data_IF_973125711830
#
_entry.id   IF_973125711830
#
_cell.length_a   1.000
_cell.length_b   1.000
_cell.length_c   1.000
_cell.angle_alpha   90.00
_cell.angle_beta   90.00
_cell.angle_gamma   90.00
#
_symmetry.space_group_name_H-M   'P 1'
#
loop_
_entity.id
_entity.type
_entity.pdbx_description
1 polymer ?
#
# COMPACT_ATOMS: atom_id res chain seq x y z
N UNK A 1 22.65 5.63 12.82
CA UNK A 1 22.40 4.84 11.14
C UNK A 1 21.22 5.92 10.87
N UNK A 2 21.31 6.06 9.67
CA UNK A 2 19.98 6.45 8.92
C UNK A 2 18.95 5.40 9.22
N UNK A 3 17.65 5.26 9.52
CA UNK A 3 16.48 4.94 9.84
C UNK A 3 16.20 4.51 7.85
N UNK A 4 15.85 3.27 8.10
CA UNK A 4 15.35 2.38 6.27
C UNK A 4 13.94 2.43 7.07
N UNK A 5 13.08 3.40 6.27
CA UNK A 5 11.99 4.00 6.42
C UNK A 5 11.34 3.30 4.73
N UNK A 6 10.02 2.41 4.97
CA UNK A 6 9.42 1.92 3.55
C UNK A 6 8.23 2.74 3.90
N UNK A 7 7.53 3.39 2.53
CA UNK A 7 6.17 3.79 2.64
C UNK A 7 5.80 2.69 1.94
N UNK A 8 4.29 2.17 1.77
CA UNK A 8 3.14 1.52 1.19
C UNK A 8 2.23 2.45 1.29
N UNK A 9 1.50 2.71 -0.34
CA UNK A 9 0.46 3.32 -0.79
C UNK A 9 -0.42 2.54 -1.46
N UNK A 10 -1.57 2.86 -1.53
CA UNK A 10 -2.10 2.82 -2.80
C UNK A 10 -2.22 4.35 -4.03
N UNK A 11 -2.42 5.34 -3.51
CA UNK A 11 -2.19 6.84 -3.77
C UNK A 11 -0.90 7.43 -3.20
N UNK A 12 -0.28 7.80 -3.61
CA UNK A 12 1.07 8.29 -3.44
C UNK A 12 0.74 10.09 -2.95
N UNK A 13 0.11 10.40 -3.23
CA UNK A 13 -0.41 11.74 -2.45
C UNK A 13 -1.07 11.90 -1.06
N UNK A 14 -1.41 10.44 -0.77
CA UNK A 14 -1.86 10.24 0.50
C UNK A 14 -1.11 9.95 1.17
N UNK A 15 0.52 9.52 1.43
CA UNK A 15 1.48 9.10 2.02
C UNK A 15 1.65 10.29 2.69
N UNK A 16 1.80 10.22 4.47
CA UNK A 16 2.55 11.50 5.04
C UNK A 16 3.57 11.80 4.65
N UNK A 17 3.91 13.27 4.58
CA UNK A 17 5.16 13.41 3.68
C UNK A 17 6.24 13.45 5.29
N UNK A 18 7.27 12.57 4.75
CA UNK A 18 8.37 12.00 6.09
C UNK A 18 9.94 12.35 5.29
N UNK A 19 10.94 12.90 5.50
CA UNK A 19 12.11 12.75 5.13
C UNK A 19 12.38 11.59 5.76
N UNK A 20 13.73 10.90 4.83
CA UNK A 20 14.42 10.00 5.12
C UNK A 20 13.62 8.58 4.43
N UNK A 21 12.23 8.73 3.67
CA UNK A 21 11.59 7.13 3.19
C UNK A 21 12.65 7.12 1.70
N UNK A 22 13.41 5.50 1.81
CA UNK A 22 13.96 4.99 1.04
C UNK A 22 13.44 4.51 0.20
N UNK A 23 12.27 3.82 0.11
CA UNK A 23 11.50 2.93 -0.92
C UNK A 23 9.75 3.08 -0.77
N UNK A 24 9.32 3.51 -1.71
CA UNK A 24 7.59 3.50 -1.46
C UNK A 24 7.03 2.32 -3.04
N UNK A 25 6.32 1.31 -1.98
CA UNK A 25 5.48 0.81 -2.79
C UNK A 25 4.27 0.93 -3.28
N UNK A 26 4.19 0.80 -4.15
CA UNK A 26 2.80 1.54 -4.96
C UNK A 26 2.37 0.42 -6.36
N UNK A 27 0.92 0.18 -6.42
CA UNK A 27 -0.11 -0.48 -7.29
C UNK A 27 0.19 -0.01 -8.54
N UNK A 28 0.78 -0.66 -9.83
CA UNK A 28 1.28 0.13 -10.87
C UNK A 28 2.42 1.13 -11.08
N UNK A 29 2.56 2.24 -12.39
CA UNK A 29 3.29 2.82 -12.50
C UNK A 29 2.85 4.58 -12.13
N UNK A 30 3.52 4.52 -10.49
CA UNK A 30 2.67 5.83 -10.25
C UNK A 30 4.39 6.71 -10.32
N UNK A 31 4.39 8.03 -10.70
CA UNK A 31 5.70 8.83 -10.94
C UNK A 31 5.80 9.29 -9.81
N UNK A 32 6.51 9.74 -8.66
CA UNK A 32 6.76 10.05 -7.86
C UNK A 32 8.17 11.20 -8.02
N UNK A 33 7.87 12.48 -7.61
CA UNK A 33 8.85 13.64 -7.90
C UNK A 33 9.63 14.27 -6.49
N UNK A 34 9.64 13.66 -5.63
CA UNK A 34 10.21 13.62 -4.78
C UNK A 34 10.59 12.46 -3.41
N UNK A 35 10.43 11.13 -4.11
CA UNK A 35 12.25 9.90 -3.72
C UNK A 35 12.16 9.31 -4.96
N UNK A 36 13.43 9.38 -4.51
CA UNK A 36 14.31 8.48 -5.71
C UNK A 36 14.28 7.16 -5.90
N UNK A 37 13.65 6.07 -5.11
CA UNK A 37 13.24 4.95 -5.34
C UNK A 37 11.74 4.61 -5.05
N UNK A 38 10.82 4.59 -6.16
CA UNK A 38 9.54 3.79 -6.55
C UNK A 38 9.04 2.60 -6.89
N UNK A 39 8.96 1.59 -6.35
CA UNK A 39 8.77 0.21 -6.52
C UNK A 39 7.02 -0.03 -6.71
N UNK A 40 6.97 -0.04 -8.21
CA UNK A 40 5.61 -0.01 -8.79
C UNK A 40 5.13 -1.87 -8.81
N UNK A 41 4.16 -2.06 -8.12
CA UNK A 41 3.96 -3.57 -8.06
C UNK A 41 2.82 -3.39 -9.27
N UNK A 42 3.13 -4.11 -10.62
CA UNK A 42 2.27 -4.23 -11.23
C UNK A 42 1.23 -5.17 -11.21
N UNK A 43 -0.08 -5.15 -11.67
CA UNK A 43 -1.12 -5.85 -11.47
C UNK A 43 -1.72 -6.86 -12.43
N UNK A 44 -1.25 -8.42 -12.52
CA UNK A 44 -1.68 -8.57 -13.45
C UNK A 44 -3.05 -8.40 -13.75
N UNK A 45 -3.27 -8.56 -15.70
CA UNK A 45 -4.88 -7.99 -16.25
C UNK A 45 -5.63 -8.97 -15.97
N UNK A 46 -5.66 -10.25 -15.61
CA UNK A 46 -6.37 -11.08 -14.88
C UNK A 46 -7.01 -10.95 -13.88
N UNK A 47 -6.10 -10.59 -12.77
CA UNK A 47 -6.32 -9.89 -11.47
C UNK A 47 -7.58 -8.95 -12.14
N UNK A 48 -7.26 -7.33 -12.54
CA UNK A 48 -8.12 -6.96 -12.87
C UNK A 48 -9.49 -7.20 -13.28
N UNK A 49 -9.70 -7.99 -14.45
CA UNK A 49 -10.44 -8.43 -15.40
C UNK A 49 -11.36 -9.48 -13.83
N UNK A 50 -10.84 -10.13 -13.15
CA UNK A 50 -11.80 -10.80 -12.04
C UNK A 50 -12.21 -9.68 -11.24
N UNK A 51 -11.66 -8.35 -10.82
CA UNK A 51 -12.16 -7.41 -9.95
C UNK A 51 -13.39 -7.09 -10.87
N UNK A 52 -13.27 -6.60 -12.05
CA UNK A 52 -14.11 -6.24 -12.93
C UNK A 52 -15.61 -7.10 -12.88
N UNK A 53 -15.57 -8.01 -12.74
CA UNK A 53 -16.56 -9.40 -12.69
C UNK A 53 -16.76 -9.32 -11.48
N UNK A 54 -16.31 -9.53 -10.14
CA UNK A 54 -16.95 -9.18 -9.09
C UNK A 54 -17.93 -8.21 -8.44
N UNK A 55 -17.09 -6.95 -9.72
CA UNK A 55 -17.66 -5.62 -8.83
C UNK A 55 -19.43 -5.73 -9.89
N UNK A 56 -19.05 -6.16 -11.30
CA UNK A 56 -20.38 -6.21 -11.79
C UNK A 56 -21.47 -7.01 -11.31
N UNK A 57 -20.42 -8.01 -10.02
CA UNK A 57 -21.90 -9.36 -9.35
C UNK A 57 -22.51 -8.01 -8.32
N UNK A 58 -21.36 -7.25 -7.50
CA UNK A 58 -21.93 -6.82 -5.88
C UNK A 58 -22.86 -5.87 -6.96
N UNK A 59 -22.70 -5.17 -7.41
CA UNK A 59 -23.25 -3.65 -8.38
C UNK A 59 -24.48 -4.57 -8.56
N UNK A 60 -25.18 -5.58 -9.18
CA UNK A 60 -26.27 -6.59 -9.63
C UNK A 60 -27.31 -6.98 -7.76
N UNK A 61 -26.26 -7.44 -7.12
CA UNK A 61 -26.71 -7.53 -5.82
C UNK A 61 -26.81 -6.95 -4.48
N UNK A 62 -26.10 -5.40 -4.75
CA UNK A 62 -26.09 -4.26 -3.82
C UNK A 62 -26.20 -2.84 -4.10
N UNK A 63 -27.62 -1.98 -3.82
CA UNK A 63 -27.61 -0.75 -4.01
C UNK A 63 -26.82 0.37 -3.45
N UNK A 64 -25.71 0.14 -2.70
CA UNK A 64 -25.17 0.31 -1.65
C UNK A 64 -23.55 0.36 -1.97
N UNK A 65 -23.07 -0.58 -2.33
CA UNK A 65 -21.59 -0.96 -2.19
C UNK A 65 -20.84 0.46 -2.92
N UNK A 66 -19.80 0.37 -2.27
CA UNK A 66 -18.32 1.10 -2.90
C UNK A 66 -17.90 -0.07 -3.41
N UNK A 67 -17.04 0.81 -4.99
CA UNK A 67 -16.65 0.31 -5.27
C UNK A 67 -14.92 -0.44 -4.90
N UNK A 68 -15.27 -1.63 -5.00
CA UNK A 68 -14.16 -2.30 -4.14
C UNK A 68 -13.65 -3.52 -4.82
N UNK A 69 -12.08 -2.72 -5.59
CA UNK A 69 -10.93 -3.40 -6.18
C UNK A 69 -10.37 -4.21 -5.33
N UNK A 70 -11.22 -5.74 -4.68
CA UNK A 70 -10.85 -6.35 -3.61
C UNK A 70 -10.08 -7.21 -4.19
N UNK A 71 -9.25 -7.94 -5.37
CA UNK A 71 -8.53 -8.46 -5.83
C UNK A 71 -7.24 -7.95 -6.05
N UNK A 72 -7.13 -6.50 -6.79
CA UNK A 72 -6.48 -5.56 -6.57
C UNK A 72 -5.94 -5.17 -5.07
N UNK A 73 -6.51 -5.12 -4.96
CA UNK A 73 -5.95 -4.60 -3.29
C UNK A 73 -5.19 -5.63 -2.74
N UNK A 74 -5.72 -6.71 -2.32
CA UNK A 74 -5.26 -8.33 -2.57
C UNK A 74 -4.10 -8.47 -2.61
N UNK A 75 -4.05 -8.73 -4.28
CA UNK A 75 -2.77 -8.90 -4.74
C UNK A 75 -1.86 -7.96 -4.32
N UNK A 76 -2.01 -6.50 -4.41
CA UNK A 76 -1.18 -6.16 -4.18
C UNK A 76 -0.62 -5.99 -2.65
N UNK A 77 -1.34 -6.04 -1.76
CA UNK A 77 -0.90 -6.23 -0.26
C UNK A 77 -0.13 -8.10 -0.06
N UNK A 78 -0.20 -8.67 -0.94
CA UNK A 78 0.43 -9.97 -0.48
C UNK A 78 1.96 -9.66 -1.61
N UNK A 79 1.78 -8.81 -2.38
CA UNK A 79 3.10 -9.02 -2.90
C UNK A 79 4.10 -7.71 -2.45
N UNK A 80 3.37 -6.67 -1.81
CA UNK A 80 4.19 -6.19 -0.75
C UNK A 80 4.66 -6.72 0.20
N UNK A 81 3.84 -7.51 0.91
CA UNK A 81 4.35 -8.32 2.30
C UNK A 81 5.56 -9.34 1.26
N UNK A 82 5.14 -10.24 0.17
CA UNK A 82 6.58 -10.69 0.05
C UNK A 82 8.37 -9.88 -0.15
N UNK A 83 7.64 -8.80 -0.64
CA UNK A 83 9.24 -7.77 -0.98
C UNK A 83 9.72 -7.12 0.76
N UNK A 84 8.81 -6.89 1.79
CA UNK A 84 8.88 -6.79 2.91
C UNK A 84 9.63 -7.86 3.47
N UNK A 85 9.29 -9.16 3.20
CA UNK A 85 10.30 -10.53 3.86
C UNK A 85 11.81 -10.59 3.44
N UNK A 86 11.72 -9.97 2.22
CA UNK A 86 13.30 -10.17 1.73
C UNK A 86 14.44 -8.99 2.04
N UNK A 87 13.27 -7.95 2.31
CA UNK A 87 14.62 -6.88 3.05
C UNK A 87 14.73 -6.72 4.58
N UNK A 88 15.62 -5.61 4.87
CA UNK A 88 15.96 -5.45 6.25
C UNK A 88 15.94 -4.03 6.60
N UNK A 89 14.34 -3.57 6.64
CA UNK A 89 14.01 -1.95 6.84
C UNK A 89 13.63 -2.12 8.36
N UNK A 90 13.53 -0.90 8.84
CA UNK A 90 13.32 -1.26 10.30
C UNK A 90 11.67 0.02 10.70
N UNK A 91 11.21 0.79 9.48
CA UNK A 91 10.25 1.25 10.53
C UNK A 91 9.41 1.10 8.72
N UNK A 92 7.98 0.99 8.86
CA UNK A 92 7.24 0.70 7.83
C UNK A 92 6.06 1.70 8.13
N UNK A 93 5.56 2.97 7.14
CA UNK A 93 4.67 4.11 6.96
C UNK A 93 3.55 2.90 5.95
N UNK A 94 1.98 3.48 6.79
CA UNK A 94 1.08 2.58 5.71
C UNK A 94 0.39 4.42 5.33
N UNK A 95 -0.60 4.31 3.79
CA UNK A 95 -1.55 5.49 3.58
C UNK A 95 -2.82 4.86 4.76
N UNK A 96 -3.07 4.05 4.90
CA UNK A 96 -4.10 4.17 5.98
C UNK A 96 -4.28 2.40 6.77
N UNK A 97 -5.01 2.31 7.81
CA UNK A 97 -5.29 1.40 8.57
C UNK A 97 -5.33 0.07 7.61
N UNK A 98 -6.48 0.42 6.92
CA UNK A 98 -7.01 -0.84 6.23
C UNK A 98 -5.75 -1.63 5.61
N UNK A 99 -5.00 -0.91 4.65
CA UNK A 99 -3.77 -1.22 4.12
C UNK A 99 -2.60 -1.96 5.00
N UNK A 100 -2.22 -1.06 6.09
CA UNK A 100 -1.55 -1.57 6.94
C UNK A 100 -2.14 -3.26 7.83
N UNK A 101 -3.53 -3.50 7.93
CA UNK A 101 -3.98 -4.40 8.27
C UNK A 101 -3.96 -5.96 7.70
N UNK A 102 -3.70 -5.50 6.45
CA UNK A 102 -4.05 -6.37 4.66
C UNK A 102 -2.34 -6.84 5.07
N UNK A 103 -1.97 -6.10 4.31
CA UNK A 103 0.10 -6.32 4.43
C UNK A 103 0.70 -6.94 5.89
N UNK A 104 0.10 -6.03 6.68
CA UNK A 104 0.67 -7.07 8.15
C UNK A 104 0.21 -8.46 8.23
N UNK A 105 -1.28 -8.55 8.21
CA UNK A 105 -1.78 -9.82 8.61
C UNK A 105 -1.24 -10.65 7.62
N UNK A 106 -0.54 -10.75 6.39
CA UNK A 106 0.15 -11.36 5.06
C UNK A 106 1.97 -11.40 5.63
N UNK A 107 2.14 -10.92 6.40
CA UNK A 107 3.66 -10.76 6.46
C UNK A 107 4.63 -11.71 7.29
N UNK A 108 3.23 -12.33 8.28
CA UNK A 108 3.79 -13.65 9.01
C UNK A 108 5.31 -13.65 9.07
N UNK A 109 5.93 -12.41 9.56
CA UNK A 109 8.15 -12.74 9.99
C UNK A 109 8.09 -12.77 10.59
N UNK A 110 9.32 -13.40 11.55
CA UNK A 110 9.71 -13.29 12.77
C UNK A 110 10.54 -12.20 13.23
N UNK A 111 10.55 -10.95 11.82
CA UNK A 111 11.07 -9.45 11.82
C UNK A 111 10.60 -8.84 12.51
N UNK A 112 10.85 -7.90 13.79
CA UNK A 112 10.45 -6.59 14.18
C UNK A 112 10.27 -5.62 13.47
N UNK A 113 8.94 -4.87 12.92
CA UNK A 113 8.90 -4.03 12.38
C UNK A 113 8.58 -2.79 13.29
N UNK A 114 8.87 -1.50 13.03
CA UNK A 114 7.87 -0.75 14.15
C UNK A 114 7.26 -0.15 13.33
N UNK A 115 6.09 -0.03 13.48
CA UNK A 115 4.51 0.13 12.04
C UNK A 115 4.44 1.93 12.66
N UNK A 116 4.75 3.15 11.52
CA UNK A 116 4.26 4.42 12.34
C UNK A 116 3.10 4.66 11.75
N UNK A 117 1.90 4.87 13.02
CA UNK A 117 1.16 5.08 12.58
C UNK A 117 0.63 6.64 12.37
N UNK A 118 0.53 7.31 11.51
CA UNK A 118 0.37 8.38 10.89
C UNK A 118 -0.80 8.92 11.14
N UNK A 119 -1.45 9.04 12.18
CA UNK A 119 -2.62 9.84 13.17
C UNK A 119 -1.85 11.31 12.24
N UNK A 120 -2.85 11.82 11.42
CA UNK A 120 -1.87 13.12 11.33
C UNK A 120 -1.29 13.92 9.87
N UNK A 121 -1.58 13.42 8.76
CA UNK A 121 -1.13 14.43 7.49
C UNK A 121 -2.55 15.54 7.00
N UNK A 122 -2.96 15.93 7.92
CA UNK A 122 -3.93 17.51 8.15
C UNK A 122 -3.70 18.64 8.71
N UNK A 123 -3.31 19.53 8.27
CA UNK A 123 -3.01 21.04 8.55
C UNK A 123 -1.16 21.16 8.93
N UNK A 124 -0.97 21.98 8.14
CA UNK A 124 -0.54 23.53 8.41
C UNK A 124 -0.34 24.08 6.95
N UNK A 125 -1.12 24.69 6.81
CA UNK A 125 -1.74 26.23 6.93
C UNK A 125 -0.67 26.99 6.63
N UNK A 126 -0.70 27.79 5.77
CA UNK A 126 0.29 28.69 4.78
C UNK A 126 -0.55 29.41 3.35
#
# INVERSE_FOLDING_TARGET
>A
MSEKIIAVALDINKIPYVNNIEVIFTPGKQKIWYTSNTVSIEIPRYIKIGDAILNNLIKKFSKKSKRLDRLEFNYFAKKVSKQLKKTDYYDLIFENDQLKNQVMSKLNSRKTYRVRNSKRALSAEG
#
